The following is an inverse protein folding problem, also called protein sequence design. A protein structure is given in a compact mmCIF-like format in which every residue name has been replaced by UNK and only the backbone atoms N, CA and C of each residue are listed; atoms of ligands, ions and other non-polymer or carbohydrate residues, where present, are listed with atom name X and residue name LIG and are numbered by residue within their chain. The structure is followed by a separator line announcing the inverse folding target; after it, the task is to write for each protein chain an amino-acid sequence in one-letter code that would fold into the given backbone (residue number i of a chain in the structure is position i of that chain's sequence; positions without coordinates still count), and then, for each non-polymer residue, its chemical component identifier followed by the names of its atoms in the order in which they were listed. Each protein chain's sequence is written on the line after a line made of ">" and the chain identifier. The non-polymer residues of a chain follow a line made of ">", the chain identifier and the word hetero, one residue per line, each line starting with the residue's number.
data_IF_465257433438
#
_entry.id   IF_465257433438
#
_cell.length_a   1.000
_cell.length_b   1.000
_cell.length_c   1.000
_cell.angle_alpha   90.00
_cell.angle_beta   90.00
_cell.angle_gamma   90.00
#
_symmetry.space_group_name_H-M   'P 1'
#
loop_
_entity.id
_entity.type
_entity.pdbx_description
1 polymer ?
#
# COMPACT_ATOMS: atom_id res chain seq x y z
N UNK A 1 25.58 39.38 1.50
CA UNK A 1 24.47 38.93 2.38
C UNK A 1 24.50 37.60 1.97
N UNK A 2 24.76 36.65 3.00
CA UNK A 2 24.92 35.13 2.36
C UNK A 2 23.83 34.45 2.94
N UNK A 3 22.55 34.23 1.87
CA UNK A 3 21.73 32.88 2.66
C UNK A 3 22.20 31.64 1.81
N UNK A 4 22.92 31.02 2.67
CA UNK A 4 23.02 29.41 2.64
C UNK A 4 22.18 29.11 3.74
N UNK A 5 20.89 28.71 2.74
CA UNK A 5 20.17 27.53 4.01
C UNK A 5 19.89 26.50 3.09
N UNK A 6 20.54 25.49 3.48
CA UNK A 6 20.70 23.98 2.81
C UNK A 6 19.48 23.42 3.55
N UNK A 7 18.32 23.03 2.80
CA UNK A 7 17.75 22.45 3.63
C UNK A 7 18.39 21.18 3.36
N UNK A 8 18.96 20.61 4.29
CA UNK A 8 19.02 19.08 5.04
C UNK A 8 17.98 18.36 5.01
N UNK A 9 17.02 17.98 4.49
CA UNK A 9 16.26 17.05 4.47
C UNK A 9 16.94 16.01 5.48
N UNK A 10 17.68 15.55 6.76
CA UNK A 10 17.96 14.96 7.37
C UNK A 10 16.54 13.88 7.46
N UNK A 11 16.34 13.01 6.70
CA UNK A 11 15.68 11.75 6.94
C UNK A 11 16.67 11.37 7.97
N UNK A 12 15.54 11.32 9.39
CA UNK A 12 16.62 10.57 10.44
C UNK A 12 16.87 9.85 10.61
N UNK A 13 17.86 9.23 10.44
CA UNK A 13 18.38 7.55 9.59
C UNK A 13 18.28 6.82 11.23
N UNK A 14 18.07 7.42 12.67
CA UNK A 14 17.80 7.00 13.46
C UNK A 14 16.35 5.84 13.80
N UNK A 15 15.45 6.53 13.12
CA UNK A 15 14.19 6.15 13.04
C UNK A 15 14.05 4.80 12.05
N UNK A 16 15.07 4.44 11.44
CA UNK A 16 15.60 2.89 10.82
C UNK A 16 16.49 2.10 11.54
N UNK A 17 17.84 3.51 12.33
CA UNK A 17 18.55 2.06 13.16
C UNK A 17 17.33 1.23 14.37
N UNK A 18 16.41 2.06 14.29
CA UNK A 18 15.37 0.92 14.69
C UNK A 18 15.01 -0.14 14.59
N UNK A 19 14.44 -0.34 13.83
CA UNK A 19 14.25 -1.73 13.30
C UNK A 19 15.88 -2.86 13.08
N UNK A 20 16.99 -2.60 13.44
CA UNK A 20 18.01 -3.06 13.35
C UNK A 20 18.59 -3.88 14.53
N UNK A 21 17.25 -3.90 15.58
CA UNK A 21 17.57 -5.39 16.62
C UNK A 21 17.47 -6.44 15.94
N UNK A 22 18.41 -7.08 15.85
CA UNK A 22 18.22 -8.66 14.41
C UNK A 22 17.13 -9.08 14.70
N UNK A 23 16.46 -9.33 15.61
CA UNK A 23 15.44 -10.34 16.15
C UNK A 23 13.67 -9.49 16.08
N UNK A 24 13.69 -8.24 15.46
CA UNK A 24 12.71 -7.74 15.66
C UNK A 24 12.29 -7.60 13.94
N UNK A 25 13.23 -7.62 13.31
CA UNK A 25 13.52 -7.70 11.84
C UNK A 25 13.27 -8.75 11.39
N UNK A 26 13.47 -9.53 11.94
CA UNK A 26 12.91 -11.33 11.86
C UNK A 26 11.48 -11.11 11.96
N UNK A 27 11.08 -11.18 12.62
CA UNK A 27 9.69 -11.23 13.35
C UNK A 27 8.90 -10.20 12.32
N UNK A 28 9.12 -9.12 11.82
CA UNK A 28 8.83 -8.28 10.95
C UNK A 28 8.62 -8.81 9.84
N UNK A 29 9.75 -9.66 9.05
CA UNK A 29 9.68 -10.28 7.91
C UNK A 29 8.85 -11.30 7.46
N UNK A 30 8.49 -11.66 9.24
CA UNK A 30 7.91 -13.28 8.85
C UNK A 30 6.69 -13.11 9.21
N UNK A 31 5.97 -11.62 9.60
CA UNK A 31 4.66 -10.80 9.49
C UNK A 31 4.46 -10.61 7.89
N UNK A 32 5.45 -9.85 7.07
CA UNK A 32 5.25 -9.67 5.72
C UNK A 32 4.67 -10.76 4.99
N UNK A 33 6.06 -11.93 5.13
CA UNK A 33 5.64 -12.94 4.11
C UNK A 33 4.31 -13.87 4.68
N UNK A 34 3.78 -13.52 5.67
CA UNK A 34 2.14 -14.76 6.74
C UNK A 34 1.20 -13.88 5.73
N UNK A 35 1.19 -12.41 5.94
CA UNK A 35 0.06 -11.48 5.31
C UNK A 35 0.17 -11.64 3.71
N UNK A 36 1.62 -11.69 3.12
CA UNK A 36 1.21 -12.13 1.74
C UNK A 36 1.02 -13.39 1.61
N UNK A 37 1.18 -14.70 1.95
CA UNK A 37 0.97 -16.11 1.99
C UNK A 37 -0.91 -16.13 2.42
N UNK A 38 -1.07 -15.10 3.02
CA UNK A 38 -3.21 -15.11 3.70
C UNK A 38 -3.35 -14.70 2.62
N UNK A 39 -3.18 -13.64 1.62
CA UNK A 39 -3.81 -12.83 0.56
C UNK A 39 -3.59 -13.56 -0.23
N UNK A 40 -2.90 -14.21 -0.80
CA UNK A 40 -2.52 -15.24 -1.56
C UNK A 40 -3.44 -16.05 -1.79
N UNK A 41 -3.76 -16.55 -0.70
CA UNK A 41 -4.34 -18.41 -0.19
C UNK A 41 -5.98 -17.48 -0.85
N UNK A 42 -6.28 -16.76 -0.26
CA UNK A 42 -7.76 -16.07 -0.34
C UNK A 42 -8.07 -15.54 -1.78
N UNK A 43 -7.00 -15.23 -2.61
CA UNK A 43 -6.93 -14.33 -3.77
C UNK A 43 -7.68 -15.83 -4.75
N UNK A 44 -9.53 -15.01 -5.35
CA UNK A 44 -10.05 -15.82 -6.52
C UNK A 44 -9.53 -15.50 -7.77
N UNK A 45 -8.86 -16.45 -8.12
CA UNK A 45 -8.16 -16.47 -9.44
C UNK A 45 -9.64 -16.70 -10.63
N UNK A 46 -10.18 -17.08 -10.13
CA UNK A 46 -11.75 -17.36 -11.65
C UNK A 46 -12.49 -16.54 -11.38
N UNK A 47 -12.46 -15.61 -10.57
CA UNK A 47 -13.86 -14.74 -10.40
C UNK A 47 -13.24 -13.15 -11.09
N UNK A 48 -14.07 -12.80 -11.58
CA UNK A 48 -13.82 -11.71 -11.83
C UNK A 48 -14.17 -10.26 -10.91
N UNK A 49 -13.33 -8.90 -10.74
CA UNK A 49 -13.55 -8.27 -10.09
C UNK A 49 -15.05 -7.89 -10.40
N UNK A 50 -15.94 -7.09 -8.97
CA UNK A 50 -16.70 -6.69 -8.25
C UNK A 50 -16.58 -5.19 -8.23
N UNK A 51 -18.11 -4.10 -8.91
CA UNK A 51 -18.61 -2.88 -8.35
C UNK A 51 -17.20 -2.07 -8.18
N UNK A 52 -17.47 -1.12 -7.42
CA UNK A 52 -16.14 -0.45 -7.56
C UNK A 52 -14.80 -0.86 -8.15
N UNK A 53 -14.37 -2.06 -7.76
CA UNK A 53 -13.09 -2.54 -8.43
C UNK A 53 -13.36 -2.19 -9.94
N UNK A 54 -14.48 -3.24 -10.57
CA UNK A 54 -14.67 -2.83 -12.06
C UNK A 54 -14.32 -1.32 -12.76
N UNK A 55 -14.86 -0.51 -11.81
CA UNK A 55 -14.94 1.50 -12.20
C UNK A 55 -13.68 1.22 -12.11
N UNK A 56 -12.64 0.81 -11.12
CA UNK A 56 -11.27 1.76 -10.97
C UNK A 56 -10.67 0.83 -12.49
N UNK A 57 -10.86 -0.18 -12.91
CA UNK A 57 -10.36 -0.87 -13.50
C UNK A 57 -10.57 -0.53 -15.07
N UNK A 58 -12.00 -0.06 -15.34
CA UNK A 58 -12.31 0.25 -16.33
C UNK A 58 -11.63 1.79 -16.87
N UNK A 59 -11.80 2.86 -15.36
CA UNK A 59 -10.70 3.85 -15.71
C UNK A 59 -9.36 3.98 -16.30
N UNK A 60 -8.70 3.34 -15.23
CA UNK A 60 -7.13 2.24 -15.50
C UNK A 60 -7.03 2.35 -16.53
N UNK A 61 -7.74 1.29 -17.37
CA UNK A 61 -7.52 0.62 -18.67
C UNK A 61 -8.23 2.17 -19.64
N UNK A 62 -9.18 2.24 -19.75
CA UNK A 62 -9.05 3.18 -20.33
C UNK A 62 -8.18 4.69 -20.52
N UNK A 63 -7.13 4.78 -19.37
CA UNK A 63 -5.97 5.69 -19.76
C UNK A 63 -4.81 5.27 -19.56
N UNK A 64 -4.75 3.95 -19.66
CA UNK A 64 -4.04 3.60 -20.21
C UNK A 64 -3.71 3.35 -21.64
N UNK A 65 -4.66 3.35 -22.40
CA UNK A 65 -4.45 3.08 -23.52
C UNK A 65 -4.87 4.35 -24.25
N UNK A 66 -5.46 5.34 -23.82
CA UNK A 66 -5.86 6.63 -24.61
C UNK A 66 -4.66 7.62 -23.89
N UNK A 67 -3.95 7.69 -23.12
CA UNK A 67 -3.67 8.37 -22.20
C UNK A 67 -3.99 9.59 -21.54
N UNK A 68 -5.22 9.56 -21.95
CA UNK A 68 -6.00 10.88 -21.32
C UNK A 68 -7.38 10.34 -20.42
N UNK A 69 -7.73 12.08 -19.38
CA UNK A 69 -8.70 11.33 -19.01
C UNK A 69 -9.84 11.16 -19.57
N UNK A 70 -10.46 10.19 -18.86
CA UNK A 70 -11.97 9.79 -19.20
C UNK A 70 -12.88 11.27 -18.75
N UNK A 71 -13.37 11.35 -19.90
CA UNK A 71 -14.36 12.66 -19.93
C UNK A 71 -15.98 12.22 -19.79
N UNK A 72 -16.45 11.17 -19.21
CA UNK A 72 -17.75 10.39 -19.34
C UNK A 72 -18.15 9.71 -18.07
N UNK A 73 -17.29 9.54 -17.04
CA UNK A 73 -17.42 8.59 -16.05
C UNK A 73 -16.76 9.65 -14.81
N UNK A 74 -17.83 9.95 -14.02
CA UNK A 74 -17.98 10.69 -12.40
C UNK A 74 -16.75 10.01 -11.72
N UNK A 75 -15.70 9.69 -11.49
CA UNK A 75 -15.44 8.70 -10.28
C UNK A 75 -15.00 9.68 -9.07
N UNK A 76 -15.09 9.41 -7.52
CA UNK A 76 -15.08 9.91 -6.69
C UNK A 76 -13.95 9.77 -6.07
N UNK A 77 -12.54 8.99 -6.63
CA UNK A 77 -11.40 8.46 -6.34
C UNK A 77 -10.83 8.21 -7.65
N UNK A 78 -10.05 9.39 -8.22
CA UNK A 78 -9.51 8.62 -9.14
C UNK A 78 -7.89 8.61 -9.07
N UNK A 79 -7.39 8.91 -8.20
CA UNK A 79 -5.71 8.05 -7.14
C UNK A 79 -5.66 6.89 -8.01
N UNK A 80 -6.60 5.88 -7.31
CA UNK A 80 -6.02 4.17 -7.81
C UNK A 80 -6.36 4.18 -8.73
N UNK A 81 -7.24 4.39 -9.95
CA UNK A 81 -6.80 4.19 -10.74
C UNK A 81 -5.82 4.89 -12.22
N UNK A 82 -5.40 5.74 -11.54
CA UNK A 82 -4.11 6.34 -12.30
C UNK A 82 -2.42 5.85 -12.00
N UNK A 83 -2.76 5.37 -10.37
CA UNK A 83 -2.01 4.35 -9.70
C UNK A 83 -1.71 3.43 -11.07
N UNK A 84 -3.01 2.56 -11.32
CA UNK A 84 -2.82 1.22 -12.26
C UNK A 84 -2.40 1.64 -13.17
N UNK A 85 -2.71 2.61 -14.05
CA UNK A 85 -2.77 2.92 -15.60
C UNK A 85 -1.45 2.70 -16.18
N UNK A 86 -0.04 2.92 -15.58
CA UNK A 86 1.52 2.56 -16.13
C UNK A 86 1.13 1.33 -15.91
N UNK A 87 0.95 0.52 -15.16
CA UNK A 87 1.22 -0.71 -15.03
C UNK A 87 0.46 -1.50 -16.36
N UNK A 88 -0.97 -1.43 -15.91
CA UNK A 88 -1.66 -1.94 -16.83
C UNK A 88 -1.22 -1.30 -18.45
N UNK A 89 -0.54 -0.30 -18.74
CA UNK A 89 0.26 0.32 -20.25
C UNK A 89 1.73 -0.84 -20.29
N UNK A 90 1.84 -1.31 -19.25
CA UNK A 90 3.56 -1.84 -19.35
C UNK A 90 3.31 -3.86 -19.54
N UNK A 91 2.11 -3.77 -19.33
CA UNK A 91 1.70 -5.20 -19.32
C UNK A 91 0.66 -5.51 -21.03
N UNK A 92 0.32 -4.51 -21.36
CA UNK A 92 -0.23 -4.33 -22.81
C UNK A 92 -1.05 -4.56 -23.16
N UNK A 93 -1.36 -5.56 -24.53
CA UNK A 93 -2.45 -5.89 -24.65
C UNK A 93 -2.61 -7.49 -23.95
N UNK A 94 -2.74 -7.99 -22.52
CA UNK A 94 -3.49 -8.89 -21.98
C UNK A 94 -4.66 -9.01 -22.59
N UNK A 95 -4.96 -9.94 -21.79
CA UNK A 95 -6.86 -10.66 -21.32
C UNK A 95 -7.34 -10.00 -20.40
N UNK A 96 -8.51 -9.49 -20.33
CA UNK A 96 -9.04 -9.20 -19.07
C UNK A 96 -8.81 -9.43 -18.19
N UNK A 97 -8.71 -11.05 -17.54
CA UNK A 97 -8.54 -11.50 -16.09
C UNK A 97 -7.03 -11.30 -15.61
N UNK A 98 -6.00 -11.41 -16.82
CA UNK A 98 -5.01 -10.92 -16.36
C UNK A 98 -4.38 -9.60 -16.11
N UNK A 99 -5.01 -8.16 -16.31
CA UNK A 99 -5.26 -6.92 -15.98
C UNK A 99 -6.11 -7.11 -14.67
N UNK A 100 -7.02 -8.01 -14.46
CA UNK A 100 -7.72 -8.05 -12.94
C UNK A 100 -6.73 -8.70 -11.88
N UNK A 101 -6.36 -9.30 -12.40
CA UNK A 101 -4.89 -9.89 -11.27
C UNK A 101 -3.94 -9.20 -11.42
N UNK A 102 -3.81 -8.22 -12.10
CA UNK A 102 -2.31 -6.99 -11.74
C UNK A 102 -3.25 -6.32 -10.92
N UNK A 103 -4.51 -5.76 -10.97
CA UNK A 103 -4.91 -4.88 -10.09
C UNK A 103 -4.98 -5.39 -8.54
N UNK A 104 -5.39 -6.54 -8.47
CA UNK A 104 -5.55 -7.60 -7.34
C UNK A 104 -4.14 -7.30 -6.56
N UNK A 105 -3.16 -8.05 -7.44
CA UNK A 105 -1.67 -8.36 -7.05
C UNK A 105 -1.04 -6.93 -6.70
N UNK A 106 -1.67 -5.98 -7.00
CA UNK A 106 -0.92 -4.33 -7.19
C UNK A 106 -1.41 -4.23 -5.88
N UNK A 107 -3.01 -4.33 -5.30
CA UNK A 107 -3.54 -3.84 -4.44
C UNK A 107 -2.63 -4.95 -2.95
N UNK A 108 -2.84 -6.28 -3.08
CA UNK A 108 -1.85 -7.06 -1.99
C UNK A 108 -0.56 -6.76 -1.91
N UNK A 109 0.29 -5.97 -2.70
CA UNK A 109 1.38 -5.86 -2.35
C UNK A 109 1.61 -4.54 -1.65
N UNK A 110 0.50 -3.21 -2.22
CA UNK A 110 0.35 -2.16 -1.01
C UNK A 110 -0.11 -2.57 0.34
N UNK A 111 -0.95 -3.40 0.19
CA UNK A 111 -1.70 -4.09 1.87
C UNK A 111 -0.82 -4.58 2.79
N UNK A 112 0.41 -5.72 2.00
CA UNK A 112 0.93 -5.97 3.14
C UNK A 112 2.40 -5.14 3.13
N UNK A 113 2.66 -4.15 2.28
CA UNK A 113 3.80 -2.96 2.72
C UNK A 113 3.53 -1.86 3.55
N UNK A 114 2.31 -1.58 3.72
CA UNK A 114 1.73 -1.17 4.91
C UNK A 114 2.23 -1.88 6.08
N UNK A 115 2.35 -2.81 6.50
CA UNK A 115 3.00 -3.45 7.71
C UNK A 115 3.96 -2.39 8.20
N UNK A 116 4.65 -2.25 7.39
CA UNK A 116 6.13 -1.52 8.03
C UNK A 116 5.51 0.06 8.78
N UNK A 117 5.04 0.67 7.84
CA UNK A 117 4.52 2.14 8.54
C UNK A 117 3.92 1.78 9.42
N UNK A 118 2.65 0.77 9.91
CA UNK A 118 2.00 0.69 10.82
C UNK A 118 2.55 0.04 12.09
N UNK A 119 3.71 -0.64 11.64
CA UNK A 119 4.88 -1.20 12.71
C UNK A 119 5.39 -0.35 13.37
N UNK A 120 6.42 0.49 12.56
CA UNK A 120 6.83 2.25 12.83
C UNK A 120 6.06 3.11 13.74
N UNK A 121 4.85 3.15 13.06
CA UNK A 121 3.45 4.16 14.33
C UNK A 121 3.25 3.65 15.37
N UNK A 122 3.07 2.18 15.64
CA UNK A 122 3.07 1.15 16.68
C UNK A 122 4.48 1.70 18.06
N UNK A 123 5.64 1.58 17.18
CA UNK A 123 6.80 1.82 17.81
C UNK A 123 6.98 2.80 18.73
N UNK A 124 6.24 4.00 18.15
CA UNK A 124 6.07 5.15 19.12
C UNK A 124 5.52 5.61 20.14
N UNK A 125 4.47 4.59 20.57
CA UNK A 125 4.04 4.72 21.53
C UNK A 125 3.98 3.36 22.49
N UNK A 126 4.67 2.28 22.09
CA UNK A 126 5.07 1.46 22.70
C UNK A 126 6.10 0.55 22.56
N UNK A 127 6.81 -1.04 23.54
CA UNK A 127 7.73 -1.39 23.03
C UNK A 127 7.82 -2.06 21.61
N UNK A 128 9.25 -2.41 21.16
CA UNK A 128 8.58 -2.85 19.78
C UNK A 128 8.62 -4.42 19.92
N UNK A 129 8.35 -4.70 21.48
CA UNK A 129 7.37 -6.68 20.93
C UNK A 129 6.11 -6.21 20.72
N UNK A 130 5.39 -5.17 21.50
CA UNK A 130 4.31 -4.85 21.68
C UNK A 130 3.44 -4.28 20.14
N UNK A 131 4.87 -3.56 19.66
CA UNK A 131 4.32 -3.03 17.84
C UNK A 131 4.12 -3.77 17.16
N UNK A 132 5.04 -5.25 17.43
CA UNK A 132 5.01 -6.43 16.39
C UNK A 132 3.46 -7.01 16.69
N UNK A 133 2.70 -7.24 18.03
CA UNK A 133 1.46 -7.47 18.41
C UNK A 133 0.47 -6.74 17.52
N UNK A 134 0.78 -5.21 18.00
CA UNK A 134 -0.12 -3.97 16.42
C UNK A 134 0.03 -4.71 15.56
N UNK A 135 0.95 -4.38 14.42
CA UNK A 135 1.04 -5.11 13.36
C UNK A 135 0.59 -6.97 12.71
N UNK A 136 0.23 -7.23 13.88
CA UNK A 136 -0.15 -8.84 13.32
C UNK A 136 -1.25 -8.43 13.93
N UNK A 137 -2.08 -7.49 14.22
CA UNK A 137 -3.74 -7.30 14.23
C UNK A 137 -4.02 -6.74 12.87
N UNK A 138 -3.14 -5.97 12.49
CA UNK A 138 -3.14 -5.58 11.17
C UNK A 138 -2.87 -6.84 9.95
N UNK A 139 -2.34 -7.93 9.98
CA UNK A 139 -2.07 -8.78 9.41
C UNK A 139 -3.48 -9.78 8.78
N UNK A 140 -3.78 -9.62 9.67
CA UNK A 140 -5.18 -10.97 10.71
C UNK A 140 -6.44 -10.01 10.51
N UNK A 141 -6.74 -9.12 10.55
CA UNK A 141 -7.51 -8.25 10.17
C UNK A 141 -8.64 -8.57 9.02
N UNK A 142 -9.71 -9.19 9.08
CA UNK A 142 -10.71 -10.12 7.66
C UNK A 142 -10.94 -9.31 6.93
N UNK A 143 -11.20 -7.52 7.38
CA UNK A 143 -10.84 -6.74 6.25
C UNK A 143 -10.21 -6.15 5.56
N UNK A 144 -9.52 -6.16 6.51
CA UNK A 144 -8.20 -5.90 5.80
C UNK A 144 -7.64 -7.19 4.26
N UNK A 145 -7.54 -7.73 4.46
CA UNK A 145 -7.25 -9.08 3.87
C UNK A 145 -8.46 -9.07 2.91
N UNK A 146 -9.67 -9.35 3.28
CA UNK A 146 -10.70 -8.57 1.96
C UNK A 146 -10.55 -7.24 1.35
N UNK A 147 -10.68 -6.35 1.35
CA UNK A 147 -10.38 -4.99 1.01
C UNK A 147 -9.00 -5.43 -0.35
N UNK A 148 -7.77 -5.86 0.23
CA UNK A 148 -6.61 -6.53 -0.52
C UNK A 148 -6.64 -7.17 -1.83
N UNK A 149 -7.93 -7.91 -1.99
CA UNK A 149 -8.03 -9.40 -2.45
C UNK A 149 -8.96 -8.79 -3.37
N UNK A 150 -9.98 -7.31 -3.15
CA UNK A 150 -11.08 -6.74 -4.28
C UNK A 150 -10.61 -5.96 -5.02
N UNK A 151 -9.41 -5.07 -4.93
CA UNK A 151 -8.48 -4.64 -6.14
C UNK A 151 -9.31 -3.02 -5.79
N UNK A 152 -9.71 -2.56 -4.57
CA UNK A 152 -10.31 -1.45 -4.56
C UNK A 152 -9.15 -0.58 -3.53
N UNK A 153 -9.73 0.84 -3.25
CA UNK A 153 -8.76 1.86 -2.98
C UNK A 153 -7.92 2.14 -1.47
N UNK A 154 -8.81 1.33 -0.61
CA UNK A 154 -8.47 0.82 0.76
C UNK A 154 -6.97 0.74 1.02
N UNK A 155 -6.60 0.16 0.44
CA UNK A 155 -5.01 -0.51 0.86
C UNK A 155 -3.75 0.87 0.45
N UNK A 156 -3.83 1.12 -0.55
CA UNK A 156 -3.45 2.48 -0.93
C UNK A 156 -3.57 3.43 -0.19
N UNK A 157 -4.97 4.26 0.34
CA UNK A 157 -4.75 5.09 1.29
C UNK A 157 -4.74 4.37 2.37
N UNK A 158 -4.90 3.38 3.13
CA UNK A 158 -4.07 3.04 4.10
C UNK A 158 -2.32 3.27 4.20
N UNK A 159 -1.89 3.13 2.98
CA UNK A 159 -0.64 3.08 3.05
C UNK A 159 -0.11 4.17 3.48
N UNK A 160 -0.43 4.83 2.41
CA UNK A 160 -0.43 6.77 2.07
C UNK A 160 -0.74 7.58 3.46
N UNK A 161 -1.87 7.09 4.70
CA UNK A 161 -1.76 7.47 5.65
C UNK A 161 -1.25 7.22 7.10
N UNK A 162 -0.43 6.02 6.93
CA UNK A 162 0.14 5.55 7.87
C UNK A 162 1.88 6.19 7.75
N UNK A 163 1.77 6.38 6.29
CA UNK A 163 3.48 7.26 6.06
C UNK A 163 3.14 8.99 6.60
N UNK A 164 1.87 9.28 6.75
CA UNK A 164 1.89 10.53 6.97
C UNK A 164 2.17 10.94 8.23
N UNK A 165 1.19 9.90 8.93
CA UNK A 165 1.10 9.78 10.58
C UNK A 165 2.68 9.78 10.53
N UNK A 166 3.45 8.61 10.03
CA UNK A 166 4.58 8.84 10.80
C UNK A 166 6.17 9.66 10.45
N UNK A 167 5.23 10.46 9.62
CA UNK A 167 6.16 11.64 9.23
C UNK A 167 5.69 13.15 10.15
N UNK A 168 4.22 12.73 10.36
CA UNK A 168 3.73 13.93 11.74
C UNK A 168 4.34 13.65 12.93
N UNK A 169 4.73 12.32 13.29
CA UNK A 169 4.93 11.93 14.81
C UNK A 169 6.56 12.29 14.40
N UNK A 170 6.93 12.30 13.56
CA UNK A 170 8.91 11.97 13.50
C UNK A 170 9.55 13.83 13.73
N UNK A 171 8.58 14.67 13.33
CA UNK A 171 8.67 16.22 13.15
C UNK A 171 8.40 16.77 14.67
N UNK A 172 7.51 16.14 15.37
CA UNK A 172 7.15 16.67 16.94
C UNK A 172 8.21 16.94 18.06
N UNK A 173 9.49 15.75 17.56
CA UNK A 173 10.48 15.49 18.52
C UNK A 173 11.79 16.61 18.14
N UNK A 174 11.14 17.97 18.61
CA UNK A 174 12.24 19.20 18.95
C UNK A 174 11.87 19.31 20.40
#
# INVERSE_FOLDING_TARGET
>A
MKIKSSMKIALNVDSFNVIYKNNNLFFLLTLIVVSLSIRLYYLPFEIPITFDGIDYFSFAFEVSKTQKFPTGILHTNDGWPLFLSPIFSIIGNSDFMSLVHAQRITSIVISTLTIIPVYILTKKFVSSKYALIGAGIFVFDPKLIENSILGVTEPIYLLLISFVLVFALVKNKK
#
